data_IF_454375671956
#
_entry.id   IF_454375671956
#
_cell.length_a   1.000
_cell.length_b   1.000
_cell.length_c   1.000
_cell.angle_alpha   90.00
_cell.angle_beta   90.00
_cell.angle_gamma   90.00
#
_symmetry.space_group_name_H-M   'P 1'
#
loop_
_entity.id
_entity.type
_entity.pdbx_description
1 polymer ?
#
# COMPACT_ATOMS: atom_id res chain seq x y z
N UNK A 1 24.01 22.22 -15.36
CA UNK A 1 23.16 21.36 -14.86
C UNK A 1 23.13 20.74 -13.80
N UNK A 2 22.09 20.94 -12.94
CA UNK A 2 22.17 20.82 -11.68
C UNK A 2 22.36 19.14 -11.56
N UNK A 3 23.59 18.41 -10.62
CA UNK A 3 23.52 16.99 -10.71
C UNK A 3 22.15 16.90 -9.85
N UNK A 4 22.07 15.07 -10.41
CA UNK A 4 20.65 14.68 -9.76
C UNK A 4 20.99 14.23 -8.21
N UNK A 5 20.44 14.75 -7.37
CA UNK A 5 20.59 14.86 -5.85
C UNK A 5 21.04 12.95 -5.94
N UNK A 6 21.89 12.16 -5.15
CA UNK A 6 21.53 10.56 -5.18
C UNK A 6 20.75 10.49 -3.45
N UNK A 7 19.88 9.86 -4.03
CA UNK A 7 18.88 9.67 -2.71
C UNK A 7 19.34 8.37 -2.33
N UNK A 8 19.75 8.25 -1.56
CA UNK A 8 20.17 6.89 -0.56
C UNK A 8 18.62 5.74 -0.54
N UNK A 9 17.77 6.46 0.57
CA UNK A 9 16.53 5.83 0.02
C UNK A 9 16.41 4.93 -0.64
N UNK A 10 16.69 5.17 -1.86
CA UNK A 10 16.19 4.51 -3.62
C UNK A 10 17.33 3.63 -4.04
N UNK A 11 18.13 3.68 -3.05
CA UNK A 11 19.40 2.78 -3.47
C UNK A 11 18.86 1.69 -2.68
N UNK A 12 19.08 0.27 -3.60
CA UNK A 12 18.42 -0.97 -2.60
C UNK A 12 20.13 -1.90 -2.57
N UNK A 13 21.06 -1.18 -2.80
CA UNK A 13 22.31 -1.71 -2.19
C UNK A 13 22.63 -1.39 -0.57
N UNK A 14 22.44 -0.03 -0.02
CA UNK A 14 22.30 0.76 0.95
C UNK A 14 21.44 -0.12 2.55
N UNK A 15 22.45 -0.18 3.52
CA UNK A 15 21.55 -0.74 4.58
C UNK A 15 20.58 -0.85 4.57
N UNK A 16 18.93 -1.17 5.54
CA UNK A 16 17.73 -0.77 5.44
C UNK A 16 17.93 0.42 6.58
N UNK A 17 18.45 0.67 7.59
CA UNK A 17 18.86 1.58 8.31
C UNK A 17 18.99 3.00 7.67
N UNK A 18 19.83 3.21 6.92
CA UNK A 18 20.76 4.34 6.29
C UNK A 18 19.10 3.97 5.35
N UNK A 19 18.91 3.25 4.82
CA UNK A 19 17.16 4.18 3.71
C UNK A 19 16.45 4.45 4.48
N UNK A 20 16.02 3.98 5.46
CA UNK A 20 15.20 4.60 6.62
C UNK A 20 15.14 6.04 6.84
N UNK A 21 16.18 6.31 7.77
CA UNK A 21 17.31 7.52 7.95
C UNK A 21 16.62 8.83 7.18
N UNK A 22 17.79 8.54 5.87
CA UNK A 22 17.54 8.93 4.77
C UNK A 22 16.05 9.53 4.62
N UNK A 23 15.00 8.62 3.96
CA UNK A 23 13.74 8.62 4.31
C UNK A 23 12.94 9.40 4.83
N UNK A 24 12.96 9.28 6.73
CA UNK A 24 12.38 9.73 7.61
C UNK A 24 13.13 11.43 7.63
N UNK A 25 14.36 11.89 7.25
CA UNK A 25 14.86 13.52 7.64
C UNK A 25 14.67 13.90 6.11
N UNK A 26 13.97 13.45 5.33
CA UNK A 26 13.49 14.15 4.22
C UNK A 26 11.67 14.34 4.28
N UNK A 27 11.29 13.83 5.20
CA UNK A 27 10.04 13.55 5.25
C UNK A 27 9.36 14.81 5.59
N UNK A 28 8.46 15.77 5.07
CA UNK A 28 7.48 16.91 6.05
C UNK A 28 6.40 16.27 7.04
N UNK A 29 6.41 17.08 7.79
CA UNK A 29 5.08 16.41 8.82
C UNK A 29 3.54 15.63 8.62
N UNK A 30 2.80 16.29 7.40
CA UNK A 30 1.94 15.62 6.32
C UNK A 30 2.40 14.23 5.89
N UNK A 31 3.26 13.95 5.54
CA UNK A 31 3.87 12.99 4.72
C UNK A 31 4.41 11.66 5.72
N UNK A 32 5.05 11.94 6.82
CA UNK A 32 5.14 11.25 8.44
C UNK A 32 4.03 10.73 8.61
N UNK A 33 2.72 11.78 9.22
CA UNK A 33 1.24 11.57 9.20
C UNK A 33 0.15 10.74 8.37
N UNK A 34 0.62 10.99 7.05
CA UNK A 34 0.42 10.17 5.61
C UNK A 34 0.60 8.58 5.90
N UNK A 35 2.40 8.48 6.67
CA UNK A 35 2.19 6.72 6.38
C UNK A 35 1.94 6.41 7.84
N UNK A 36 1.12 6.95 8.47
CA UNK A 36 0.53 6.30 9.92
C UNK A 36 -0.54 5.87 10.06
N UNK A 37 -1.54 6.44 8.43
CA UNK A 37 -2.61 6.19 7.64
C UNK A 37 -3.36 5.44 7.25
N UNK A 38 -3.73 4.78 7.77
CA UNK A 38 -4.54 3.43 6.88
C UNK A 38 -5.61 3.98 6.79
N UNK A 39 -6.26 3.57 5.60
CA UNK A 39 -7.59 4.21 4.76
C UNK A 39 -8.50 2.70 4.28
N UNK A 40 -9.79 2.80 4.25
CA UNK A 40 -10.54 1.40 4.16
C UNK A 40 -10.55 1.85 2.25
N UNK A 41 -10.33 0.42 1.74
CA UNK A 41 -10.57 1.32 -0.07
C UNK A 41 -11.55 1.82 -0.82
N UNK A 42 -12.98 1.81 -0.12
CA UNK A 42 -14.32 2.21 -0.79
C UNK A 42 -13.83 3.72 -0.42
N UNK A 43 -12.97 4.15 0.08
CA UNK A 43 -13.03 6.07 0.77
C UNK A 43 -11.62 6.69 -0.04
N UNK A 44 -10.71 5.17 -1.16
CA UNK A 44 -9.73 5.54 -1.48
C UNK A 44 -10.03 6.05 -2.98
N UNK A 45 -8.91 6.71 -3.50
CA UNK A 45 -8.65 6.82 -4.78
C UNK A 45 -7.20 7.51 -5.42
N UNK A 46 -6.95 7.70 -6.51
CA UNK A 46 -5.11 7.81 -6.83
C UNK A 46 -5.26 9.12 -6.51
N UNK A 47 -6.31 9.98 -6.40
CA UNK A 47 -5.82 11.77 -5.78
C UNK A 47 -5.77 11.63 -4.31
N UNK A 48 -6.73 11.04 -3.55
CA UNK A 48 -6.81 10.91 -2.12
C UNK A 48 -5.34 10.09 -2.07
N UNK A 49 -4.61 9.37 -2.06
CA UNK A 49 -3.64 8.43 -1.79
C UNK A 49 -2.16 9.26 -2.25
N UNK A 50 -2.92 10.43 -3.02
CA UNK A 50 -1.92 11.12 -3.28
C UNK A 50 -1.35 12.20 -2.48
N UNK A 51 -2.77 12.96 -2.84
CA UNK A 51 -2.98 14.48 -1.53
C UNK A 51 -2.64 14.53 -0.71
N UNK A 52 -2.93 13.26 0.13
CA UNK A 52 -2.65 13.12 1.57
C UNK A 52 -1.60 11.95 2.26
N UNK A 53 -0.74 11.62 1.28
CA UNK A 53 0.59 10.78 1.49
C UNK A 53 0.05 9.28 2.35
N UNK A 54 -0.92 8.75 1.43
CA UNK A 54 -1.45 7.41 2.24
C UNK A 54 -0.83 6.75 2.04
N UNK A 55 -0.08 5.86 3.68
CA UNK A 55 0.51 5.07 3.90
C UNK A 55 0.62 3.16 4.13
N UNK A 56 -1.00 3.53 4.16
CA UNK A 56 -1.71 2.02 3.71
C UNK A 56 -3.31 2.06 3.32
N UNK A 57 -3.38 1.00 2.82
CA UNK A 57 -5.05 0.85 2.34
C UNK A 57 -5.34 -0.64 3.18
N UNK A 58 -6.66 -0.66 3.54
CA UNK A 58 -7.21 -1.89 3.36
C UNK A 58 -8.30 -2.42 2.81
N UNK A 59 -8.92 -3.87 2.38
CA UNK A 59 -10.12 -4.12 2.11
C UNK A 59 -10.11 -4.90 3.46
N UNK A 60 -11.85 -4.41 4.17
CA UNK A 60 -12.22 -5.21 5.19
C UNK A 60 -12.79 -6.37 5.29
N UNK A 61 -13.59 -6.91 5.72
CA UNK A 61 -14.72 -8.16 5.19
C UNK A 61 -15.53 -8.14 4.40
N UNK A 62 -15.42 -8.80 3.39
CA UNK A 62 -16.56 -8.65 2.06
C UNK A 62 -16.23 -7.40 1.21
N UNK A 63 -15.49 -6.15 1.21
CA UNK A 63 -15.11 -5.07 0.93
C UNK A 63 -13.94 -5.70 -0.55
N UNK A 64 -14.51 -6.40 -1.60
CA UNK A 64 -14.16 -6.61 -2.75
C UNK A 64 -14.03 -5.69 -4.35
N UNK A 65 -13.35 -5.39 -5.12
CA UNK A 65 -13.77 -4.43 -6.02
C UNK A 65 -15.16 -4.40 -6.44
N UNK A 66 -15.61 -5.71 -7.09
CA UNK A 66 -16.91 -5.92 -7.75
C UNK A 66 -17.20 -7.58 -6.70
N UNK A 67 -18.63 -8.00 -7.28
CA UNK A 67 -18.83 -8.65 -7.24
C UNK A 67 -18.62 -10.37 -8.08
N UNK A 68 -17.79 -11.26 -7.51
CA UNK A 68 -17.17 -12.17 -7.98
C UNK A 68 -15.73 -11.41 -8.98
N UNK A 69 -15.13 -10.91 -7.71
CA UNK A 69 -14.10 -10.18 -8.27
C UNK A 69 -12.65 -11.43 -8.84
N UNK A 70 -12.20 -11.54 -9.90
CA UNK A 70 -10.86 -11.96 -10.66
C UNK A 70 -9.83 -11.75 -9.70
N UNK A 71 -8.60 -12.84 -9.74
CA UNK A 71 -7.57 -12.28 -9.12
C UNK A 71 -6.56 -10.76 -9.57
N UNK A 72 -6.96 -11.17 -10.86
CA UNK A 72 -6.83 -9.27 -12.05
C UNK A 72 -7.62 -8.05 -11.54
N UNK A 73 -8.34 -8.52 -10.94
CA UNK A 73 -9.50 -7.32 -10.82
C UNK A 73 -8.98 -6.32 -9.06
N UNK A 74 -8.47 -7.40 -8.64
CA UNK A 74 -7.78 -7.33 -7.24
C UNK A 74 -6.17 -6.63 -7.39
N UNK A 75 -6.11 -6.99 -8.54
CA UNK A 75 -4.26 -6.59 -9.25
C UNK A 75 -4.54 -5.16 -9.27
N UNK A 76 -5.70 -5.31 -10.60
CA UNK A 76 -5.33 -3.59 -11.56
C UNK A 76 -6.22 -2.72 -10.57
N UNK A 77 -7.02 -3.12 -9.18
CA UNK A 77 -7.57 -2.10 -8.37
C UNK A 77 -6.18 -1.63 -7.33
N UNK A 78 -5.46 -2.76 -6.84
CA UNK A 78 -3.96 -2.23 -5.70
C UNK A 78 -2.81 -1.22 -6.89
N UNK A 79 -2.90 -1.67 -8.02
CA UNK A 79 -2.01 -0.98 -8.83
C UNK A 79 -2.45 0.57 -9.23
N UNK A 80 -3.97 0.72 -9.16
CA UNK A 80 -4.11 2.22 -9.34
C UNK A 80 -4.08 2.91 -8.14
N UNK A 81 -4.39 2.85 -6.84
CA UNK A 81 -4.13 2.78 -5.85
C UNK A 81 -2.33 3.23 -5.55
N UNK A 82 -1.30 2.06 -5.89
CA UNK A 82 0.12 2.46 -6.10
C UNK A 82 0.20 3.34 -7.16
N UNK A 83 -0.35 3.61 -8.15
CA UNK A 83 0.39 4.77 -8.72
C UNK A 83 0.03 5.90 -8.19
N UNK A 84 -1.17 6.13 -7.56
CA UNK A 84 -0.81 7.10 -6.69
C UNK A 84 -0.14 7.47 -5.48
N UNK A 85 0.24 6.37 -4.40
CA UNK A 85 1.66 6.76 -3.79
C UNK A 85 2.88 7.08 -4.30
N UNK A 86 2.68 6.30 -5.79
CA UNK A 86 3.82 6.73 -6.57
C UNK A 86 4.44 7.83 -7.05
N UNK A 87 3.65 8.37 -7.02
CA UNK A 87 3.28 9.80 -7.83
C UNK A 87 3.13 11.11 -7.18
N UNK A 88 3.28 10.72 -6.19
CA UNK A 88 4.13 11.92 -4.81
C UNK A 88 5.93 11.90 -4.67
N UNK A 89 5.86 13.05 -4.01
CA UNK A 89 7.51 13.53 -4.18
C UNK A 89 8.39 12.57 -3.87
N UNK A 90 7.96 11.92 -2.61
CA UNK A 90 8.93 10.73 -2.49
C UNK A 90 8.70 9.79 -2.46
N UNK A 91 7.32 9.30 -3.57
CA UNK A 91 7.40 8.42 -4.28
C UNK A 91 7.19 7.00 -2.92
N UNK A 92 6.43 7.32 -1.94
CA UNK A 92 6.90 6.02 -0.62
C UNK A 92 5.77 5.28 -1.52
N UNK A 93 5.84 3.61 -1.54
CA UNK A 93 5.28 2.57 -1.81
C UNK A 93 3.96 3.12 -0.69
N UNK A 94 2.46 2.76 -1.03
CA UNK A 94 1.25 2.41 0.19
C UNK A 94 1.97 0.54 0.03
N UNK A 95 1.37 0.40 1.57
CA UNK A 95 1.25 -1.00 1.86
C UNK A 95 -0.55 -1.50 1.84
N UNK A 96 -0.78 -2.61 1.27
CA UNK A 96 -2.13 -2.75 1.49
C UNK A 96 -2.63 -4.10 2.29
N UNK A 97 -3.49 -3.82 3.13
CA UNK A 97 -4.29 -5.02 4.00
C UNK A 97 -5.11 -5.56 3.70
N UNK A 98 -5.34 -6.90 4.07
CA UNK A 98 -6.58 -7.76 4.15
C UNK A 98 -6.56 -8.71 4.83
N UNK A 99 -7.73 -9.06 5.52
CA UNK A 99 -7.91 -10.25 6.90
C UNK A 99 -7.90 -11.68 5.82
N UNK A 100 -6.58 -12.17 5.17
CA UNK A 100 -6.41 -13.08 4.54
C UNK A 100 -6.34 -13.96 5.61
N UNK A 101 -7.57 -14.67 6.57
CA UNK A 101 -7.34 -15.44 7.92
C UNK A 101 -7.44 -17.10 8.22
N UNK A 102 -7.91 -17.50 6.58
CA UNK A 102 -8.07 -18.70 6.81
C UNK A 102 -7.96 -19.06 5.01
N UNK A 103 -6.72 -19.05 4.67
CA UNK A 103 -6.99 -18.27 2.78
C UNK A 103 -7.23 -17.06 2.62
N UNK A 104 -7.14 -16.75 1.46
CA UNK A 104 -7.66 -15.37 0.80
C UNK A 104 -9.02 -14.98 0.63
N UNK A 105 -9.55 -15.23 1.59
CA UNK A 105 -11.20 -15.82 2.36
C UNK A 105 -12.10 -14.35 1.39
N UNK A 106 -11.48 -13.27 1.29
CA UNK A 106 -12.22 -12.32 0.41
C UNK A 106 -12.15 -12.46 -1.19
N UNK A 107 -11.28 -12.76 -1.78
CA UNK A 107 -11.48 -13.33 -3.11
C UNK A 107 -12.12 -14.14 -3.11
N UNK A 108 -12.67 -14.10 -4.75
CA UNK A 108 -13.89 -15.17 -5.34
C UNK A 108 -13.28 -16.35 -5.91
N UNK A 109 -13.48 -18.25 -5.36
CA UNK A 109 -12.79 -18.80 -5.53
C UNK A 109 -11.57 -19.21 -5.05
N UNK A 110 -10.87 -18.24 -4.24
CA UNK A 110 -9.91 -18.46 -3.68
C UNK A 110 -9.81 -19.77 -2.47
N UNK A 111 -8.96 -21.04 -2.38
CA UNK A 111 -8.86 -21.85 -1.52
C UNK A 111 -9.17 -21.09 -0.29
N UNK A 112 -9.96 -22.12 0.68
CA UNK A 112 -10.83 -21.70 2.00
C UNK A 112 -10.17 -23.05 3.08
N UNK A 113 -9.69 -22.92 3.73
CA UNK A 113 -9.06 -23.38 4.83
C UNK A 113 -9.85 -23.56 5.85
N UNK A 114 -9.71 -24.74 6.48
CA UNK A 114 -10.87 -24.49 7.95
C UNK A 114 -9.75 -23.75 9.03
N UNK A 115 -11.16 -23.06 9.90
CA UNK A 115 -10.74 -22.10 10.81
C UNK A 115 -9.47 -22.58 11.67
N UNK A 116 -9.10 -21.74 12.33
CA UNK A 116 -8.29 -22.05 13.47
C UNK A 116 -8.44 -23.40 14.16
N UNK A 117 -9.62 -22.96 14.66
CA UNK A 117 -9.84 -24.16 15.99
C UNK A 117 -9.90 -25.56 15.77
N UNK A 118 -10.24 -25.64 14.64
CA UNK A 118 -10.08 -27.08 14.04
C UNK A 118 -8.53 -27.37 13.09
N UNK A 119 -7.75 -26.62 13.22
CA UNK A 119 -6.12 -27.09 13.03
C UNK A 119 -5.52 -27.36 14.21
#
# INVERSE_FOLDING_TARGET
>A
MAEAEYLKYKDPKQPLDTRIKDLVDRMTLEEKIGQMVQIERTVASTDVVNKYYIGSILSGGGSAPKAEATANDWVDMVNEFQKGALSTRLGIPMIYGVDAVHGHNNVYNATIFPHNVGL
#
